data_IF_331056890394
#
_entry.id   IF_331056890394
#
_cell.length_a   1.000
_cell.length_b   1.000
_cell.length_c   1.000
_cell.angle_alpha   90.00
_cell.angle_beta   90.00
_cell.angle_gamma   90.00
#
_symmetry.space_group_name_H-M   'P 1'
#
loop_
_entity.id
_entity.type
_entity.pdbx_description
1 polymer ?
#
# COMPACT_ATOMS: atom_id res chain seq x y z
N UNK A 1 13.47 7.24 18.40
CA UNK A 1 12.73 5.43 18.58
C UNK A 1 11.67 5.37 17.64
N UNK A 2 11.98 4.76 16.48
CA UNK A 2 10.12 4.63 15.38
C UNK A 2 9.88 3.39 16.11
N UNK A 3 8.64 3.19 16.18
CA UNK A 3 7.67 2.11 16.04
C UNK A 3 7.26 1.79 15.37
N UNK A 4 6.01 1.19 15.05
CA UNK A 4 5.42 0.43 14.35
C UNK A 4 3.83 1.65 13.78
N UNK A 5 3.76 2.34 12.62
CA UNK A 5 2.52 3.15 12.58
C UNK A 5 1.48 2.68 12.35
N UNK A 6 0.92 1.31 12.44
CA UNK A 6 -0.35 0.60 12.50
C UNK A 6 -0.75 0.84 13.50
N UNK A 7 -2.37 0.93 13.54
CA UNK A 7 -3.26 1.56 14.70
C UNK A 7 -3.29 0.23 15.72
N UNK A 8 -2.84 0.80 16.68
CA UNK A 8 -2.63 -0.23 17.78
C UNK A 8 -1.69 -0.92 18.35
N UNK A 9 -0.60 -1.25 17.43
CA UNK A 9 0.53 -1.78 16.78
C UNK A 9 1.41 -1.13 18.07
N UNK A 10 2.20 -1.59 19.27
CA UNK A 10 3.16 -1.30 20.16
C UNK A 10 4.38 -2.03 19.71
N UNK A 11 4.79 -2.60 18.88
CA UNK A 11 5.95 -3.58 18.06
C UNK A 11 6.94 -1.75 17.89
N UNK A 12 8.10 -2.20 18.20
CA UNK A 12 9.55 -1.30 18.93
C UNK A 12 10.50 -1.63 17.73
N UNK A 13 10.82 -0.78 16.96
CA UNK A 13 11.98 -1.39 16.37
C UNK A 13 13.33 -2.12 17.13
N UNK A 14 13.86 -1.84 18.12
CA UNK A 14 14.95 -2.00 19.54
C UNK A 14 14.41 -3.31 20.20
N UNK A 15 12.81 -3.17 20.51
CA UNK A 15 12.84 -4.20 20.97
C UNK A 15 11.90 -5.91 20.83
N UNK A 16 11.80 -5.65 19.41
CA UNK A 16 10.77 -6.52 18.61
C UNK A 16 11.07 -7.71 18.32
N UNK A 17 12.44 -7.83 17.67
CA UNK A 17 13.37 -8.50 16.57
C UNK A 17 12.55 -8.52 15.47
N UNK A 18 11.84 -7.98 14.77
CA UNK A 18 11.21 -7.67 13.52
C UNK A 18 11.43 -6.70 12.98
N UNK A 19 11.58 -7.34 11.68
CA UNK A 19 11.97 -5.92 10.26
C UNK A 19 10.81 -4.87 10.41
N UNK A 20 11.15 -3.87 10.10
CA UNK A 20 10.58 -2.85 9.73
C UNK A 20 10.63 -2.13 8.20
N UNK A 21 9.76 -2.17 7.74
CA UNK A 21 9.29 -1.88 5.88
C UNK A 21 9.11 -0.60 6.14
N UNK A 22 9.23 0.46 5.19
CA UNK A 22 9.24 1.82 4.82
C UNK A 22 7.69 1.86 3.97
N UNK A 23 6.59 2.91 4.28
CA UNK A 23 5.52 2.65 3.19
C UNK A 23 6.34 3.62 1.92
N UNK A 24 5.71 2.46 0.88
CA UNK A 24 6.58 2.67 -0.56
C UNK A 24 6.05 3.61 -0.94
N UNK A 25 7.33 4.63 -1.84
CA UNK A 25 7.69 5.40 -2.27
C UNK A 25 7.83 5.69 -3.62
N UNK A 26 7.11 6.67 -5.13
CA UNK A 26 7.59 6.67 -5.69
C UNK A 26 6.29 6.77 -6.88
N UNK A 27 6.52 7.38 -7.93
CA UNK A 27 5.23 6.95 -9.41
C UNK A 27 5.04 6.18 -10.11
N UNK A 28 5.91 5.53 -9.79
CA UNK A 28 5.42 4.59 -10.80
C UNK A 28 3.83 3.92 -10.50
N UNK A 29 2.85 3.50 -11.55
CA UNK A 29 1.73 3.19 -11.17
C UNK A 29 1.69 2.22 -10.38
N UNK A 30 2.40 0.83 -10.41
CA UNK A 30 2.64 -0.52 -9.26
C UNK A 30 3.11 0.28 -7.77
N UNK A 31 4.06 0.90 -7.58
CA UNK A 31 4.05 1.97 -6.35
C UNK A 31 3.04 2.79 -5.87
N UNK A 32 2.71 3.71 -6.76
CA UNK A 32 1.74 4.29 -6.36
C UNK A 32 0.11 3.33 -5.91
N UNK A 33 0.09 2.42 -6.55
CA UNK A 33 -0.77 1.54 -6.55
C UNK A 33 -0.74 0.91 -4.61
N UNK A 34 0.47 0.47 -4.84
CA UNK A 34 0.95 -0.03 -3.17
C UNK A 34 1.19 0.32 -2.43
N UNK A 35 1.79 2.12 -2.49
CA UNK A 35 1.28 3.04 -1.36
C UNK A 35 -0.05 3.02 -0.83
N UNK A 36 -1.12 3.10 -1.91
CA UNK A 36 -2.49 3.37 -1.88
C UNK A 36 -3.07 2.62 -1.25
N UNK A 37 -3.04 1.22 -1.39
CA UNK A 37 -3.05 0.01 -0.65
C UNK A 37 -2.58 0.33 1.16
N UNK A 38 -1.56 0.27 1.05
CA UNK A 38 -0.53 0.74 2.28
C UNK A 38 -1.70 1.56 3.53
N UNK A 39 -1.38 3.06 2.49
CA UNK A 39 -2.76 3.96 3.52
C UNK A 39 -3.80 3.65 3.93
N UNK A 40 -5.07 3.14 2.66
CA UNK A 40 -5.67 2.36 2.98
C UNK A 40 -5.63 1.31 4.21
N UNK A 41 -4.83 0.75 4.23
CA UNK A 41 -4.72 -0.27 5.31
C UNK A 41 -4.61 0.23 6.36
N UNK A 42 -3.83 1.09 6.61
CA UNK A 42 -3.25 1.63 8.22
C UNK A 42 -4.70 2.46 9.06
N UNK A 43 -5.33 3.20 7.67
CA UNK A 43 -6.41 3.50 8.38
C UNK A 43 -6.20 5.10 9.65
N UNK A 44 -5.16 5.80 9.33
CA UNK A 44 -4.98 7.05 9.70
C UNK A 44 -4.94 8.17 8.57
N UNK A 45 -5.74 9.09 9.41
CA UNK A 45 -6.73 10.37 9.19
C UNK A 45 -6.00 11.67 9.09
N UNK A 46 -4.58 11.65 10.17
CA UNK A 46 -4.18 12.96 11.05
C UNK A 46 -2.46 12.76 9.99
N UNK A 47 -2.22 12.16 8.79
CA UNK A 47 -1.35 12.21 8.62
C UNK A 47 -0.54 12.77 7.28
N UNK A 48 0.81 14.05 7.62
CA UNK A 48 0.64 14.27 6.56
C UNK A 48 2.11 13.75 5.75
N UNK A 49 2.85 14.17 4.28
CA UNK A 49 3.90 13.28 3.43
C UNK A 49 5.00 13.60 4.73
N UNK A 50 5.40 14.19 5.54
CA UNK A 50 6.44 14.27 6.35
C UNK A 50 6.15 13.22 7.59
N UNK A 51 5.76 12.83 7.94
CA UNK A 51 4.97 11.59 8.89
C UNK A 51 5.19 10.19 7.60
N UNK A 52 4.31 10.26 6.91
CA UNK A 52 4.36 9.17 6.34
C UNK A 52 5.28 8.85 5.17
N UNK A 53 6.63 9.31 5.50
CA UNK A 53 7.94 9.63 4.42
C UNK A 53 8.73 8.33 6.00
N UNK A 54 8.53 8.74 6.52
CA UNK A 54 9.14 8.28 8.26
C UNK A 54 8.86 7.07 8.37
N UNK A 55 7.62 7.05 8.90
CA UNK A 55 6.48 6.15 8.88
C UNK A 55 6.63 4.35 8.57
N UNK A 56 6.97 3.77 9.48
CA UNK A 56 7.71 2.12 9.53
C UNK A 56 6.21 1.28 9.76
N UNK A 57 5.85 -0.12 9.37
CA UNK A 57 5.05 -0.84 9.37
C UNK A 57 6.33 -2.13 9.71
N UNK A 58 5.87 -2.92 11.04
CA UNK A 58 6.72 -4.29 11.27
C UNK A 58 6.31 -5.19 10.68
N UNK A 59 6.79 -6.33 10.27
CA UNK A 59 7.18 -7.85 10.07
C UNK A 59 5.54 -8.17 9.85
N UNK A 60 5.13 -7.82 11.12
CA UNK A 60 4.05 -8.97 11.80
C UNK A 60 2.49 -8.29 11.26
N UNK A 61 2.63 -7.87 10.10
CA UNK A 61 1.22 -7.22 9.59
C UNK A 61 1.61 -7.43 8.01
N UNK A 62 2.51 -8.32 7.68
CA UNK A 62 2.59 -9.08 6.39
C UNK A 62 2.38 -10.42 6.71
N UNK A 63 1.82 -11.42 5.57
CA UNK A 63 1.85 -12.42 5.44
C UNK A 63 3.30 -13.09 5.01
N UNK A 64 3.88 -13.73 5.73
CA UNK A 64 5.20 -14.29 5.32
C UNK A 64 5.16 -15.30 3.60
N UNK A 65 5.44 -14.66 3.05
CA UNK A 65 6.01 -15.09 1.36
C UNK A 65 6.48 -16.56 1.45
N UNK A 66 6.06 -17.20 2.65
CA UNK A 66 6.55 -18.70 2.71
C UNK A 66 5.71 -20.16 2.39
N UNK A 67 4.43 -19.79 1.61
CA UNK A 67 3.75 -20.39 0.59
C UNK A 67 4.12 -20.48 -0.66
N UNK A 68 4.88 -21.09 -0.79
CA UNK A 68 5.39 -21.02 -2.56
C UNK A 68 4.52 -21.51 -3.29
N UNK A 69 4.41 -20.33 -4.22
CA UNK A 69 3.82 -20.12 -5.44
C UNK A 69 4.53 -19.79 -6.59
N UNK A 70 5.12 -20.69 -7.40
CA UNK A 70 6.39 -20.73 -8.22
C UNK A 70 5.74 -19.80 -9.53
N UNK A 71 4.82 -18.91 -9.52
CA UNK A 71 4.50 -17.56 -10.27
C UNK A 71 5.97 -16.48 -10.61
N UNK A 72 6.63 -17.06 -11.75
CA UNK A 72 7.36 -15.51 -11.52
C UNK A 72 7.17 -14.29 -11.48
N UNK A 73 8.08 -13.52 -10.51
CA UNK A 73 7.46 -11.95 -10.11
C UNK A 73 7.05 -11.38 -11.16
N UNK A 74 7.54 -11.52 -12.33
CA UNK A 74 7.74 -10.57 -13.22
C UNK A 74 6.31 -10.46 -14.26
N UNK A 75 5.27 -11.64 -14.60
CA UNK A 75 4.01 -11.98 -14.42
C UNK A 75 2.91 -11.14 -13.31
N UNK A 76 3.79 -11.84 -12.49
CA UNK A 76 2.70 -11.00 -11.08
C UNK A 76 2.81 -9.55 -11.29
N UNK A 77 3.77 -8.74 -11.51
CA UNK A 77 4.00 -7.53 -11.55
C UNK A 77 3.38 -7.12 -12.61
N UNK A 78 3.35 -7.54 -13.60
CA UNK A 78 2.81 -7.35 -15.31
C UNK A 78 0.96 -7.35 -14.99
N UNK A 79 0.57 -8.36 -14.22
CA UNK A 79 -1.17 -8.55 -14.23
C UNK A 79 -1.55 -7.93 -12.93
N UNK A 80 -0.48 -7.20 -11.54
CA UNK A 80 -0.97 -5.77 -10.67
C UNK A 80 -0.98 -4.63 -11.54
N UNK A 81 0.52 -4.48 -12.14
CA UNK A 81 -0.34 -3.36 -13.30
C UNK A 81 -1.31 -3.16 -14.13
N UNK A 82 -1.87 -4.34 -14.62
CA UNK A 82 -2.77 -3.96 -15.56
C UNK A 82 -4.36 -4.03 -14.45
N UNK A 83 -4.21 -4.53 -13.35
CA UNK A 83 -5.41 -4.46 -12.68
C UNK A 83 -5.30 -2.96 -11.69
N UNK A 84 -4.35 -2.50 -11.98
CA UNK A 84 -4.11 -0.80 -11.39
C UNK A 84 -4.94 0.09 -12.61
N UNK A 85 -4.76 -0.12 -13.58
CA UNK A 85 -5.21 0.42 -14.97
C UNK A 85 -6.60 0.11 -14.69
N UNK A 86 -6.98 -0.77 -14.75
CA UNK A 86 -8.40 -1.03 -14.75
C UNK A 86 -9.30 -0.88 -13.76
N UNK A 87 -8.44 -0.46 -12.41
CA UNK A 87 -9.31 0.09 -11.20
C UNK A 87 -9.19 2.11 -11.65
N UNK A 88 -8.33 2.11 -12.50
CA UNK A 88 -8.39 3.80 -12.59
C UNK A 88 -9.60 3.92 -13.52
N UNK A 89 -9.45 3.47 -14.86
CA UNK A 89 -10.07 3.46 -16.22
C UNK A 89 -11.63 3.18 -15.12
N UNK A 90 -11.75 2.61 -14.30
CA UNK A 90 -13.11 2.68 -13.48
C UNK A 90 -13.52 3.63 -13.22
N UNK A 91 -12.86 3.91 -12.45
CA UNK A 91 -13.11 5.41 -11.62
C UNK A 91 -13.37 6.32 -12.80
N UNK A 92 -12.48 6.33 -13.38
CA UNK A 92 -12.74 7.65 -14.74
C UNK A 92 -14.00 7.37 -15.44
N UNK A 93 -14.27 6.25 -15.86
CA UNK A 93 -15.65 5.62 -16.33
C UNK A 93 -17.00 6.48 -15.40
N UNK A 94 -16.89 6.07 -14.09
CA UNK A 94 -17.98 6.30 -13.41
C UNK A 94 -17.77 7.77 -13.04
N UNK A 95 -16.61 8.56 -13.33
CA UNK A 95 -17.00 10.24 -12.99
C UNK A 95 -17.69 10.68 -14.17
N UNK A 96 -17.21 9.67 -15.88
CA UNK A 96 -18.17 10.40 -16.95
C UNK A 96 -19.03 10.03 -16.96
N UNK A 97 -19.65 8.91 -16.25
CA UNK A 97 -21.21 8.77 -16.10
C UNK A 97 -22.09 9.78 -15.63
N UNK A 98 -21.66 9.73 -14.32
CA UNK A 98 -22.06 10.70 -13.27
C UNK A 98 -21.92 12.36 -13.78
N UNK A 99 -21.06 13.05 -14.91
CA UNK A 99 -20.94 13.91 -15.56
C UNK A 99 -21.94 13.84 -16.64
N UNK A 100 -22.11 12.92 -17.29
CA UNK A 100 -23.06 12.81 -18.10
C UNK A 100 -25.04 12.63 -17.59
N UNK A 101 -24.88 12.51 -16.44
CA UNK A 101 -25.86 12.24 -15.97
C UNK A 101 -26.48 13.48 -15.15
N UNK A 102 -25.69 14.20 -14.82
CA UNK A 102 -25.65 15.71 -14.04
C UNK A 102 -26.12 15.43 -12.63
N UNK A 103 -25.41 14.55 -11.78
CA UNK A 103 -25.37 14.43 -10.89
C UNK A 103 -24.67 15.03 -10.07
#
# INVERSE_FOLDING_TARGET
MSGCCVYGCTNRYSTSGLKFYRIPTGSRPFQSNRRRLWLQAIKRVDWNEDIIKNARVCSAHFISAEEDIPFPKREYDDLNLRYCQLQEDYVNLRQEFDTLCGL
#
